data_IF_686999524082
#
_entry.id   IF_686999524082
#
_cell.length_a   1.000
_cell.length_b   1.000
_cell.length_c   1.000
_cell.angle_alpha   90.00
_cell.angle_beta   90.00
_cell.angle_gamma   90.00
#
_symmetry.space_group_name_H-M   'P 1'
#
loop_
_entity.id
_entity.type
_entity.pdbx_description
1 polymer ?
#
# COMPACT_ATOMS: atom_id res chain seq x y z
N UNK A 1 33.78 4.70 -16.72
CA UNK A 1 31.98 4.45 -15.61
C UNK A 1 31.67 5.36 -16.55
N UNK A 2 30.50 5.12 -17.26
CA UNK A 2 29.65 5.76 -18.19
C UNK A 2 29.15 6.08 -16.99
N UNK A 3 28.37 7.70 -16.68
CA UNK A 3 27.42 7.61 -16.27
C UNK A 3 25.86 7.95 -17.10
N UNK A 4 25.40 6.88 -16.60
CA UNK A 4 24.26 6.65 -17.31
C UNK A 4 23.14 7.63 -17.56
N UNK A 5 23.36 8.75 -17.89
CA UNK A 5 22.38 9.82 -17.40
C UNK A 5 20.74 9.38 -17.54
N UNK A 6 20.59 9.66 -16.17
CA UNK A 6 19.61 9.25 -15.14
C UNK A 6 18.65 9.33 -16.67
N UNK A 7 17.69 8.62 -17.34
CA UNK A 7 16.31 9.15 -17.50
C UNK A 7 15.06 9.50 -16.79
N UNK A 8 15.21 9.82 -15.42
CA UNK A 8 14.51 10.49 -14.85
C UNK A 8 14.52 12.13 -14.89
N UNK A 9 13.97 12.79 -16.15
CA UNK A 9 13.99 14.42 -15.56
C UNK A 9 13.88 14.85 -14.31
N UNK A 10 14.74 16.52 -13.80
CA UNK A 10 15.18 16.61 -12.94
C UNK A 10 13.59 17.26 -12.16
N UNK A 11 13.01 16.75 -10.98
CA UNK A 11 11.55 17.77 -10.58
C UNK A 11 12.07 19.12 -10.33
N UNK A 12 11.36 19.99 -11.34
CA UNK A 12 11.29 21.32 -11.24
C UNK A 12 10.97 21.85 -9.80
N UNK A 13 10.38 21.38 -9.11
CA UNK A 13 9.73 21.62 -7.63
C UNK A 13 10.41 20.79 -6.35
N UNK A 14 11.42 20.15 -6.92
CA UNK A 14 12.05 19.42 -5.84
C UNK A 14 13.39 19.31 -6.17
N UNK A 15 13.99 20.11 -6.25
CA UNK A 15 15.48 20.98 -6.48
C UNK A 15 16.22 19.55 -5.59
N UNK A 16 16.47 19.28 -4.75
CA UNK A 16 17.13 18.63 -4.08
C UNK A 16 17.26 16.81 -4.07
N UNK A 17 16.08 16.38 -4.98
CA UNK A 17 15.31 15.33 -4.21
C UNK A 17 16.24 14.03 -4.45
N UNK A 18 17.49 14.62 -5.53
CA UNK A 18 18.44 13.74 -5.95
C UNK A 18 19.32 12.84 -4.61
N UNK A 19 19.24 13.97 -3.43
CA UNK A 19 19.87 13.44 -2.41
C UNK A 19 19.36 12.15 -1.37
N UNK A 20 17.62 11.96 -1.75
CA UNK A 20 16.77 10.99 -1.08
C UNK A 20 17.48 9.45 -1.62
N UNK A 21 17.91 9.68 -2.85
CA UNK A 21 18.64 8.54 -3.49
C UNK A 21 20.18 8.46 -3.08
N UNK A 22 20.78 8.75 -2.90
CA UNK A 22 22.22 8.51 -2.27
C UNK A 22 22.66 8.25 -1.13
N UNK A 23 22.29 6.89 -0.57
CA UNK A 23 22.80 6.51 0.71
C UNK A 23 23.72 6.88 1.39
N UNK A 24 24.71 6.96 0.18
CA UNK A 24 25.98 7.51 1.00
C UNK A 24 26.50 8.75 1.69
N UNK A 25 25.92 9.36 1.03
CA UNK A 25 25.64 10.79 1.02
C UNK A 25 24.80 11.21 2.43
N UNK A 26 23.88 10.30 2.56
CA UNK A 26 22.21 10.50 3.71
C UNK A 26 23.17 10.32 5.16
N UNK A 27 24.50 9.70 5.32
CA UNK A 27 24.94 9.63 6.64
C UNK A 27 25.45 10.88 6.97
N UNK A 28 26.24 11.69 6.27
CA UNK A 28 26.76 12.58 6.16
C UNK A 28 25.83 13.70 6.52
N UNK A 29 24.78 14.09 5.64
CA UNK A 29 23.77 14.77 5.96
C UNK A 29 23.02 14.61 7.34
N UNK A 30 22.68 13.66 7.89
CA UNK A 30 22.62 13.26 9.24
C UNK A 30 23.52 14.02 9.97
N UNK A 31 24.62 13.33 10.57
CA UNK A 31 25.80 13.66 10.82
C UNK A 31 26.15 15.58 10.87
N UNK A 32 26.29 16.04 10.05
CA UNK A 32 26.81 16.97 9.45
C UNK A 32 25.41 18.25 9.92
N UNK A 33 24.12 18.00 9.84
CA UNK A 33 22.98 18.97 8.77
C UNK A 33 21.45 18.65 10.12
N UNK A 34 21.53 17.33 10.35
CA UNK A 34 20.03 17.18 11.44
C UNK A 34 20.56 16.97 12.34
N UNK A 35 21.54 16.09 13.14
CA UNK A 35 21.73 15.85 14.26
C UNK A 35 22.14 16.64 14.87
N UNK A 36 22.93 17.81 14.60
CA UNK A 36 23.57 19.21 15.58
C UNK A 36 22.40 19.83 15.82
N UNK A 37 21.65 20.10 14.79
CA UNK A 37 20.12 20.85 14.69
C UNK A 37 18.94 20.23 15.75
N UNK A 38 19.29 19.37 16.69
CA UNK A 38 18.54 18.90 16.97
C UNK A 38 19.21 18.66 18.51
N UNK A 39 20.52 19.31 18.49
CA UNK A 39 21.61 19.02 19.82
C UNK A 39 21.64 17.25 20.05
N UNK A 40 21.46 16.45 18.82
CA UNK A 40 22.32 15.24 19.22
C UNK A 40 23.39 14.80 18.80
N UNK A 41 24.25 14.17 19.66
CA UNK A 41 25.60 14.50 19.29
C UNK A 41 26.34 12.61 19.39
N UNK A 42 25.25 12.06 18.63
CA UNK A 42 25.28 10.69 18.36
C UNK A 42 25.91 10.48 16.99
N UNK A 43 26.42 9.64 16.59
CA UNK A 43 26.96 9.54 15.52
C UNK A 43 26.39 8.58 14.54
N UNK A 44 25.43 8.89 13.19
CA UNK A 44 25.57 7.86 12.44
C UNK A 44 26.55 7.17 11.33
N UNK A 45 26.58 5.65 11.38
CA UNK A 45 27.40 5.22 10.60
C UNK A 45 26.89 4.93 9.61
N UNK A 46 25.37 3.98 9.50
CA UNK A 46 24.92 3.76 8.38
C UNK A 46 23.34 4.65 8.35
N UNK A 47 22.89 4.75 6.67
CA UNK A 47 21.86 5.93 6.55
C UNK A 47 21.39 4.58 5.65
N UNK A 48 20.05 3.69 5.75
CA UNK A 48 19.63 2.71 4.91
C UNK A 48 18.06 3.46 4.67
N UNK A 49 18.04 3.46 3.61
CA UNK A 49 16.54 3.40 2.70
C UNK A 49 15.78 2.81 2.68
N UNK A 50 14.14 2.72 3.34
CA UNK A 50 13.69 1.35 3.65
C UNK A 50 12.99 1.99 2.85
N UNK A 51 12.30 2.71 2.55
CA UNK A 51 11.24 3.13 1.73
C UNK A 51 10.97 4.52 0.92
N UNK A 52 10.97 4.44 -0.48
CA UNK A 52 9.95 5.91 -0.73
C UNK A 52 8.61 5.97 -1.08
N UNK A 53 8.18 7.13 -0.87
CA UNK A 53 7.04 7.46 -1.61
C UNK A 53 7.13 8.71 -2.39
N UNK A 54 7.16 8.87 -3.83
CA UNK A 54 7.10 10.07 -4.52
C UNK A 54 5.84 10.62 -5.37
N UNK A 55 5.97 11.57 -5.04
CA UNK A 55 4.53 12.45 -6.01
C UNK A 55 4.97 13.61 -6.63
N UNK A 56 5.43 13.34 -7.94
CA UNK A 56 5.79 14.46 -8.98
C UNK A 56 5.08 16.25 -8.64
N UNK A 57 6.37 17.02 -8.68
CA UNK A 57 5.69 18.21 -8.64
C UNK A 57 5.47 18.24 -6.94
N UNK A 58 4.71 17.67 -6.47
CA UNK A 58 4.40 17.88 -5.09
C UNK A 58 5.57 17.21 -3.40
N UNK A 59 5.72 16.09 -3.41
CA UNK A 59 6.51 15.76 -2.44
C UNK A 59 7.21 14.45 -2.34
N UNK A 60 8.52 14.23 -1.58
CA UNK A 60 8.74 12.69 -1.38
C UNK A 60 9.09 12.36 0.05
N UNK A 61 8.56 11.32 0.41
CA UNK A 61 8.43 11.06 1.91
C UNK A 61 9.59 9.60 1.43
N UNK A 62 10.60 10.05 2.51
CA UNK A 62 11.96 8.79 2.26
C UNK A 62 12.07 8.04 3.84
N UNK A 63 12.06 7.26 4.00
CA UNK A 63 11.89 6.65 5.23
C UNK A 63 13.52 6.31 5.32
N UNK A 64 13.86 6.36 6.15
CA UNK A 64 15.70 5.68 6.56
C UNK A 64 15.82 4.64 8.01
N UNK A 65 16.46 4.11 7.97
CA UNK A 65 16.99 3.45 9.47
C UNK A 65 18.47 3.60 9.28
N UNK A 66 18.61 3.94 10.39
CA UNK A 66 19.87 4.91 11.02
C UNK A 66 20.60 3.98 12.59
N UNK A 67 21.72 3.53 12.04
CA UNK A 67 22.58 3.10 12.35
C UNK A 67 23.68 4.15 13.45
N UNK A 68 24.02 4.25 14.87
CA UNK A 68 24.56 4.91 15.34
C UNK A 68 26.01 3.66 15.90
N UNK A 69 27.33 4.55 16.02
CA UNK A 69 28.35 4.07 16.71
C UNK A 69 28.59 3.32 17.97
N UNK A 70 27.93 4.01 18.86
CA UNK A 70 27.75 4.03 20.12
C UNK A 70 26.52 2.81 20.53
N UNK A 71 25.91 2.55 19.70
CA UNK A 71 24.61 2.00 20.10
C UNK A 71 23.66 1.17 18.94
N UNK A 72 24.57 0.40 18.43
CA UNK A 72 24.45 -1.52 17.51
C UNK A 72 23.44 -1.53 17.54
N UNK A 73 22.68 -1.83 18.94
CA UNK A 73 21.08 -2.57 19.23
C UNK A 73 19.89 -1.64 19.02
N UNK A 74 19.89 -0.53 19.10
CA UNK A 74 19.04 0.45 18.96
C UNK A 74 18.84 1.14 17.71
N UNK A 75 18.99 0.54 16.19
CA UNK A 75 18.39 1.66 15.32
C UNK A 75 17.62 2.36 15.03
N UNK A 76 17.46 3.57 14.85
CA UNK A 76 16.56 4.46 14.84
C UNK A 76 15.96 4.86 13.15
N UNK A 77 14.81 4.64 13.35
CA UNK A 77 13.88 5.40 12.07
C UNK A 77 13.57 6.88 11.81
N UNK A 78 13.58 6.99 10.96
CA UNK A 78 13.17 9.08 10.46
C UNK A 78 13.00 8.76 9.05
N UNK A 79 11.84 9.71 8.84
CA UNK A 79 10.93 10.07 7.78
C UNK A 79 12.10 11.43 7.40
N UNK A 80 12.56 11.58 6.21
CA UNK A 80 13.12 12.72 5.09
C UNK A 80 11.80 12.80 4.33
N UNK A 81 10.96 14.12 4.40
CA UNK A 81 10.02 14.54 3.72
C UNK A 81 10.85 15.90 2.98
N UNK A 82 10.59 15.76 1.66
CA UNK A 82 11.12 16.95 0.58
C UNK A 82 9.96 17.29 -0.07
N UNK A 83 9.89 18.63 0.22
CA UNK A 83 8.38 19.37 -0.31
C UNK A 83 8.75 21.16 -0.22
N UNK A 84 7.39 21.99 -0.99
CA UNK A 84 7.70 22.89 -0.83
C UNK A 84 8.16 23.55 0.40
N UNK A 85 8.81 24.54 0.61
CA UNK A 85 9.56 24.91 1.90
C UNK A 85 8.54 25.50 2.93
N UNK A 86 7.82 26.67 1.63
CA UNK A 86 6.36 27.45 2.97
C UNK A 86 5.52 26.27 3.76
N UNK A 87 5.18 25.60 2.91
CA UNK A 87 4.64 24.45 3.46
C UNK A 87 4.84 23.21 4.53
N UNK A 88 6.40 23.16 3.80
CA UNK A 88 7.18 22.00 5.30
C UNK A 88 7.37 23.36 6.51
N UNK A 89 8.12 24.21 6.19
CA UNK A 89 7.96 25.31 7.58
C UNK A 89 6.90 25.49 8.54
N UNK A 90 5.08 25.48 7.86
CA UNK A 90 4.01 25.82 8.55
C UNK A 90 4.14 24.29 9.02
N UNK A 91 3.88 22.97 8.73
CA UNK A 91 3.87 21.37 9.27
C UNK A 91 4.63 21.86 10.44
N UNK A 92 6.09 22.02 10.53
CA UNK A 92 7.04 22.65 11.47
C UNK A 92 6.11 22.81 12.62
N UNK A 93 6.42 24.58 12.19
CA UNK A 93 5.40 25.06 13.08
C UNK A 93 4.48 25.02 14.15
N UNK A 94 3.61 24.01 13.37
CA UNK A 94 2.21 23.99 14.16
C UNK A 94 2.38 22.64 14.60
N UNK A 95 3.70 21.31 14.61
CA UNK A 95 3.76 20.26 14.87
C UNK A 95 4.53 19.77 15.80
N UNK A 96 5.43 21.14 15.58
CA UNK A 96 7.12 20.28 15.95
C UNK A 96 7.64 21.73 17.00
N UNK A 97 7.35 23.03 16.21
CA UNK A 97 8.05 23.78 17.12
C UNK A 97 7.83 23.87 18.71
N UNK A 98 7.03 23.50 19.31
CA UNK A 98 6.47 23.39 20.67
C UNK A 98 7.29 22.01 21.22
N UNK A 99 7.70 21.21 20.50
CA UNK A 99 8.27 19.74 20.72
C UNK A 99 9.84 19.31 20.80
N UNK A 100 10.75 19.82 21.47
CA UNK A 100 12.14 19.88 21.12
C UNK A 100 12.38 18.25 21.03
N UNK A 101 13.73 17.84 19.72
CA UNK A 101 14.23 17.09 20.21
C UNK A 101 13.56 15.97 18.85
N UNK A 102 12.19 16.04 18.93
CA UNK A 102 11.17 14.50 17.54
C UNK A 102 11.99 14.97 15.94
N UNK A 103 12.10 16.43 15.43
CA UNK A 103 12.14 16.79 13.90
C UNK A 103 12.63 18.12 14.09
N UNK A 104 13.00 18.15 13.08
CA UNK A 104 13.64 19.06 12.19
C UNK A 104 13.68 19.74 10.57
N UNK A 105 13.15 21.17 10.97
CA UNK A 105 13.16 21.67 9.30
C UNK A 105 14.35 22.14 9.10
N UNK A 106 14.37 22.07 7.87
CA UNK A 106 15.75 22.39 7.26
C UNK A 106 15.44 23.02 5.97
N UNK A 107 15.67 24.92 6.09
CA UNK A 107 15.55 25.61 4.97
C UNK A 107 15.73 25.32 3.09
N UNK A 108 16.88 24.48 3.54
CA UNK A 108 17.67 24.00 2.44
C UNK A 108 18.30 22.55 3.10
N UNK A 109 18.37 21.53 2.27
CA UNK A 109 17.41 21.66 1.31
C UNK A 109 16.26 21.31 0.79
N UNK A 110 15.29 22.14 1.74
CA UNK A 110 14.02 22.22 2.00
C UNK A 110 12.94 21.01 2.40
N UNK A 111 13.68 20.16 3.20
CA UNK A 111 13.56 19.20 4.40
C UNK A 111 12.47 19.16 5.67
N UNK A 112 11.55 18.24 5.89
CA UNK A 112 11.45 17.83 7.09
C UNK A 112 11.96 16.56 7.44
N UNK A 113 12.28 16.70 8.79
CA UNK A 113 13.18 15.25 9.34
C UNK A 113 12.34 15.12 10.41
N UNK A 114 11.60 14.10 10.33
CA UNK A 114 10.90 13.65 11.65
C UNK A 114 11.94 11.73 12.41
N UNK A 115 11.70 11.58 12.99
CA UNK A 115 12.08 10.87 13.96
C UNK A 115 10.90 9.65 14.53
N UNK A 116 11.10 8.67 14.42
CA UNK A 116 10.17 7.86 14.25
C UNK A 116 9.45 7.46 16.32
N UNK A 117 8.97 7.58 17.28
CA UNK A 117 7.82 7.23 16.74
C UNK A 117 6.54 8.95 16.13
N UNK A 118 7.36 10.06 15.91
CA UNK A 118 7.16 11.29 15.95
C UNK A 118 6.45 11.56 14.13
N UNK A 119 5.11 11.55 14.07
CA UNK A 119 4.41 11.79 12.69
C UNK A 119 3.11 12.33 12.65
N UNK A 120 3.25 13.69 11.84
CA UNK A 120 2.26 14.85 12.22
C UNK A 120 1.07 14.20 11.61
N UNK A 121 0.92 13.38 10.94
CA UNK A 121 -0.67 12.44 10.14
C UNK A 121 -0.83 11.64 11.27
N UNK A 122 -0.01 11.14 11.98
CA UNK A 122 -0.21 10.12 12.79
C UNK A 122 -0.01 10.21 14.49
N UNK A 123 -1.09 11.61 15.00
CA UNK A 123 -0.28 12.09 15.81
C UNK A 123 -0.66 10.90 17.25
N UNK A 124 -1.41 9.92 16.96
CA UNK A 124 -1.54 8.65 18.24
C UNK A 124 -0.45 7.74 18.31
N UNK A 125 0.32 7.84 17.11
CA UNK A 125 1.09 6.96 17.25
C UNK A 125 2.02 6.48 18.25
N UNK A 126 2.62 7.35 18.78
CA UNK A 126 3.65 7.68 19.51
C UNK A 126 2.99 6.93 20.97
N UNK A 127 1.53 6.82 21.51
CA UNK A 127 0.37 6.63 22.14
C UNK A 127 0.27 5.03 21.89
N UNK A 128 -0.21 4.59 20.66
CA UNK A 128 -0.14 3.19 20.66
C UNK A 128 0.93 2.54 20.52
N UNK A 129 2.13 3.39 20.67
CA UNK A 129 3.45 2.58 21.33
C UNK A 129 3.50 2.70 22.05
N UNK A 130 3.08 3.25 23.35
CA UNK A 130 3.04 3.42 24.97
C UNK A 130 2.70 2.10 25.42
N UNK A 131 3.38 1.30 26.05
CA UNK A 131 3.20 -0.01 26.91
C UNK A 131 2.17 0.12 28.14
N UNK A 132 2.28 1.51 28.49
CA UNK A 132 1.49 1.84 29.97
C UNK A 132 -0.22 2.41 29.72
N UNK A 133 0.51 2.93 28.26
CA UNK A 133 -1.36 3.59 27.75
C UNK A 133 -2.40 2.52 27.41
N UNK A 134 -1.36 1.16 26.28
CA UNK A 134 -2.23 0.60 25.88
C UNK A 134 -2.67 -0.43 26.88
N UNK A 135 -1.85 -0.53 27.56
CA UNK A 135 -2.13 -1.66 28.79
C UNK A 135 -3.73 -1.08 30.24
N UNK A 136 -3.77 0.57 30.19
CA UNK A 136 -4.97 0.38 30.04
C UNK A 136 -6.22 0.20 29.48
N UNK A 137 -5.69 0.21 28.10
CA UNK A 137 -6.62 0.18 26.61
C UNK A 137 -6.99 -1.82 26.80
N UNK A 138 -6.61 -2.55 27.07
CA UNK A 138 -6.75 -3.81 27.42
C UNK A 138 -7.14 -3.90 28.81
N UNK A 139 -7.39 -3.39 29.83
CA UNK A 139 -8.18 -4.01 31.08
C UNK A 139 -7.12 -4.24 32.12
N UNK A 140 -5.49 -4.44 32.06
CA UNK A 140 -5.14 -4.63 32.55
C UNK A 140 -3.85 -3.77 32.89
N UNK A 141 -3.96 -2.98 33.86
CA UNK A 141 -2.82 -2.17 34.17
C UNK A 141 -1.44 -2.70 35.09
N UNK A 142 -1.65 -4.17 34.96
CA UNK A 142 -0.70 -4.75 35.77
C UNK A 142 0.65 -5.32 34.72
N UNK A 143 -0.20 -5.59 33.37
CA UNK A 143 0.13 -6.31 32.34
C UNK A 143 0.37 -5.74 30.94
N UNK A 144 1.94 -5.24 31.03
CA UNK A 144 2.36 -4.58 30.10
C UNK A 144 2.45 -5.41 28.45
N UNK A 145 1.84 -5.01 27.38
CA UNK A 145 1.69 -5.58 26.03
C UNK A 145 2.82 -5.46 25.71
N UNK A 146 3.11 -7.00 24.94
CA UNK A 146 4.48 -6.14 23.99
C UNK A 146 4.07 -5.74 22.67
N UNK A 147 4.82 -5.06 22.29
CA UNK A 147 4.11 -3.52 20.83
C UNK A 147 5.23 -4.27 20.24
N UNK A 148 4.68 -4.59 18.57
CA UNK A 148 5.82 -5.04 17.80
C UNK A 148 5.31 -4.15 16.18
N UNK A 149 5.88 -3.30 16.03
CA UNK A 149 5.38 -2.63 14.39
C UNK A 149 5.58 -3.55 13.20
N UNK A 150 4.59 -4.12 13.23
CA UNK A 150 4.62 -5.10 11.90
C UNK A 150 5.30 -4.72 10.02
N UNK A 151 4.38 -2.99 10.06
CA UNK A 151 4.75 -2.12 8.71
C UNK A 151 4.05 -0.39 9.23
N UNK A 152 5.35 0.31 8.48
CA UNK A 152 4.90 1.78 8.78
C UNK A 152 4.69 2.14 7.52
N UNK A 153 3.56 3.29 7.51
CA UNK A 153 3.59 3.89 5.98
C UNK A 153 3.43 5.29 6.44
N UNK A 154 5.04 5.95 6.04
CA UNK A 154 4.72 7.54 6.85
C UNK A 154 3.52 8.31 6.01
N UNK A 155 3.07 9.10 7.45
CA UNK A 155 2.29 10.46 7.00
C UNK A 155 0.47 9.03 6.10
N UNK A 156 0.82 7.58 6.07
CA UNK A 156 -0.35 7.12 6.14
C UNK A 156 -0.90 6.01 7.05
N UNK A 157 -0.43 5.65 7.14
CA UNK A 157 -0.85 4.51 8.66
C UNK A 157 0.35 3.42 9.28
N UNK A 158 0.10 2.77 10.12
CA UNK A 158 0.89 2.22 11.02
C UNK A 158 0.23 0.87 11.24
N UNK A 159 0.59 -0.79 11.22
CA UNK A 159 -0.02 -1.97 11.38
C UNK A 159 0.94 -2.33 12.63
N UNK A 160 0.32 -2.92 13.94
CA UNK A 160 0.65 -2.64 15.01
C UNK A 160 0.45 -4.27 15.28
N UNK A 161 1.25 -5.16 16.00
CA UNK A 161 1.11 -5.81 16.86
C UNK A 161 1.06 -6.12 18.52
N UNK A 162 -0.07 -6.53 18.60
CA UNK A 162 -0.15 -6.53 20.31
C UNK A 162 -0.04 -7.81 20.61
N UNK A 163 0.61 -8.23 22.08
CA UNK A 163 -0.22 -9.61 22.23
C UNK A 163 0.34 -9.07 23.79
N UNK A 164 -0.62 -9.33 24.54
CA UNK A 164 -1.64 -9.61 25.98
C UNK A 164 -1.55 -11.30 26.39
N UNK A 165 -0.17 -11.86 27.25
CA UNK A 165 -0.25 -13.08 27.03
C UNK A 165 -0.27 -14.01 26.32
N UNK A 166 -1.31 -14.92 26.22
CA UNK A 166 -1.26 -15.42 24.69
C UNK A 166 -1.88 -15.21 23.80
N UNK A 167 -2.74 -13.94 24.40
CA UNK A 167 -3.70 -13.30 23.15
C UNK A 167 -2.72 -12.22 22.17
N UNK A 168 -3.24 -12.69 21.19
CA UNK A 168 -2.30 -11.48 20.26
C UNK A 168 -3.51 -10.81 18.97
N UNK A 169 -3.67 -9.38 19.01
CA UNK A 169 -4.05 -8.61 18.77
C UNK A 169 -3.54 -8.04 17.25
N UNK A 170 -4.30 -7.36 16.46
CA UNK A 170 -3.41 -6.95 14.83
C UNK A 170 -4.16 -5.05 15.32
N UNK A 171 -3.52 -4.21 15.79
CA UNK A 171 -3.65 -2.71 15.63
C UNK A 171 -3.64 -2.28 13.95
N UNK A 172 -4.29 -1.57 13.27
CA UNK A 172 -4.32 -0.59 12.43
C UNK A 172 -4.37 1.03 12.24
N UNK A 173 -3.22 1.69 12.38
CA UNK A 173 -3.50 3.12 13.14
C UNK A 173 -3.48 4.02 11.34
N UNK A 174 -4.63 4.23 11.75
CA UNK A 174 -5.31 5.83 10.77
C UNK A 174 -4.76 7.16 10.90
N UNK A 175 -4.84 7.88 10.01
CA UNK A 175 -5.01 9.33 10.17
C UNK A 175 -6.16 9.96 10.23
N UNK A 176 -5.95 10.93 11.58
CA UNK A 176 -7.36 11.14 12.03
C UNK A 176 -8.65 11.53 10.72
N UNK A 177 -9.35 11.26 11.03
CA UNK A 177 -10.77 11.24 10.41
C UNK A 177 -11.72 9.96 10.32
N UNK A 178 -12.65 9.85 9.64
CA UNK A 178 -13.76 9.17 10.06
C UNK A 178 -13.75 7.96 9.27
N UNK A 179 -12.72 7.73 8.71
CA UNK A 179 -12.56 6.38 7.82
C UNK A 179 -12.51 5.22 8.69
N UNK A 180 -11.52 5.44 10.24
CA UNK A 180 -11.41 4.36 11.20
C UNK A 180 -12.96 3.65 11.70
N UNK A 181 -13.79 4.22 11.62
CA UNK A 181 -15.15 3.93 12.23
C UNK A 181 -15.75 3.38 10.73
N UNK A 182 -15.90 3.93 9.84
CA UNK A 182 -16.65 3.52 8.82
C UNK A 182 -16.13 2.33 8.44
N UNK A 183 -14.55 1.69 8.31
CA UNK A 183 -14.14 0.33 8.25
C UNK A 183 -14.72 -0.36 9.56
N UNK A 184 -14.56 -0.08 10.66
CA UNK A 184 -14.60 -0.86 12.05
C UNK A 184 -16.48 -1.06 11.34
N UNK A 185 -17.03 -0.23 10.89
CA UNK A 185 -18.81 -1.03 10.77
C UNK A 185 -19.00 -1.40 9.68
N UNK A 186 -17.87 -1.44 8.80
CA UNK A 186 -17.83 -2.39 7.34
C UNK A 186 -17.51 -4.00 7.89
N UNK A 187 -16.31 -3.56 8.62
CA UNK A 187 -15.37 -4.74 9.64
C UNK A 187 -16.73 -5.78 10.17
N UNK A 188 -17.38 -5.07 10.83
CA UNK A 188 -18.93 -5.72 11.58
C UNK A 188 -19.08 -6.44 10.85
N UNK A 189 -19.88 -6.11 9.75
CA UNK A 189 -21.06 -6.23 8.52
C UNK A 189 -20.24 -8.04 7.88
N UNK A 190 -19.25 -7.52 7.74
CA UNK A 190 -17.99 -8.43 7.49
C UNK A 190 -18.37 -9.52 7.76
N UNK A 191 -17.51 -9.47 9.54
CA UNK A 191 -17.37 -10.56 10.05
C UNK A 191 -18.76 -11.28 10.30
N UNK A 192 -19.65 -10.86 10.73
CA UNK A 192 -21.15 -11.49 10.92
C UNK A 192 -21.62 -12.12 9.97
N UNK A 193 -21.99 -11.57 8.75
CA UNK A 193 -22.08 -12.66 7.44
C UNK A 193 -20.97 -13.16 6.71
N UNK A 194 -20.03 -12.50 7.16
CA UNK A 194 -19.39 -14.09 6.63
C UNK A 194 -19.02 -15.04 6.99
N UNK A 195 -18.81 -15.26 8.39
CA UNK A 195 -18.65 -16.21 9.34
C UNK A 195 -19.95 -17.41 8.69
N UNK A 196 -21.12 -16.84 9.24
CA UNK A 196 -22.25 -17.73 8.31
C UNK A 196 -21.97 -18.29 7.10
N UNK A 197 -21.11 -17.68 5.96
CA UNK A 197 -21.13 -18.28 4.76
C UNK A 197 -19.96 -18.94 4.70
N UNK A 198 -18.56 -19.46 6.09
CA UNK A 198 -17.75 -19.52 6.04
C UNK A 198 -16.36 -18.92 5.69
N UNK A 199 -16.63 -17.90 5.87
CA UNK A 199 -15.54 -16.85 5.52
C UNK A 199 -14.59 -16.44 6.74
N UNK A 200 -13.48 -16.90 6.77
CA UNK A 200 -12.68 -16.00 7.71
C UNK A 200 -12.50 -14.84 7.58
N UNK A 201 -12.36 -13.99 9.01
CA UNK A 201 -12.43 -12.44 8.37
C UNK A 201 -11.74 -11.66 9.77
N UNK A 202 -10.92 -11.19 10.05
CA UNK A 202 -10.92 -10.69 11.36
C UNK A 202 -11.66 -10.05 12.14
N UNK A 203 -12.22 -10.41 13.45
CA UNK A 203 -13.34 -9.38 14.48
C UNK A 203 -12.60 -8.09 14.82
N UNK A 204 -12.98 -6.89 14.45
CA UNK A 204 -12.88 -5.70 14.84
C UNK A 204 -13.61 -5.96 16.69
N UNK A 205 -12.36 -5.45 17.49
CA UNK A 205 -12.21 -5.29 18.73
C UNK A 205 -13.16 -4.19 19.91
N UNK A 206 -11.83 -3.12 18.65
CA UNK A 206 -12.16 -1.68 19.65
C UNK A 206 -11.68 -1.05 18.46
N UNK A 207 -11.81 1.09 18.79
CA UNK A 207 -11.37 1.85 18.30
C UNK A 207 -11.01 2.50 19.16
N UNK A 208 -9.53 3.06 19.49
CA UNK A 208 -9.36 4.09 20.19
C UNK A 208 -8.21 5.25 19.80
N UNK A 209 -9.13 6.19 19.86
CA UNK A 209 -8.64 7.17 19.07
C UNK A 209 -8.51 6.90 17.52
N UNK A 210 -7.13 7.12 16.58
CA UNK A 210 -7.39 6.16 15.38
C UNK A 210 -6.94 4.97 15.42
N UNK A 211 -7.03 3.98 16.38
CA UNK A 211 -6.29 2.47 15.73
C UNK A 211 -7.99 1.94 16.27
N UNK A 212 -7.90 1.35 14.98
CA UNK A 212 -8.14 -0.30 14.97
C UNK A 212 -7.91 -0.92 15.72
N UNK A 213 -8.84 -1.85 16.78
CA UNK A 213 -8.05 -2.88 17.53
C UNK A 213 -8.82 -3.99 16.88
N UNK A 214 -8.02 -5.15 16.12
CA UNK A 214 -9.02 -6.27 15.72
C UNK A 214 -8.40 -7.91 16.04
N UNK A 215 -8.64 -9.00 16.03
CA UNK A 215 -8.33 -10.39 16.22
C UNK A 215 -7.37 -10.52 15.18
N UNK A 216 -5.92 -11.27 15.69
CA UNK A 216 -5.37 -11.80 15.14
C UNK A 216 -5.79 -13.15 14.00
N UNK A 217 -5.52 -12.91 12.87
CA UNK A 217 -6.30 -14.45 11.59
C UNK A 217 -4.56 -15.14 11.96
N UNK A 218 -4.09 -16.37 12.08
CA UNK A 218 -3.50 -17.14 11.89
C UNK A 218 -3.14 -17.52 10.28
N UNK A 219 -1.93 -17.50 9.89
CA UNK A 219 -1.53 -18.16 8.13
C UNK A 219 -0.37 -17.14 7.88
N UNK A 220 0.24 -17.85 6.49
CA UNK A 220 1.13 -17.03 5.47
C UNK A 220 -0.08 -16.33 4.74
N UNK A 221 0.22 -15.12 4.26
CA UNK A 221 0.24 -14.48 3.25
C UNK A 221 0.41 -15.06 1.78
N UNK A 222 -1.04 -15.04 1.00
CA UNK A 222 -0.93 -16.27 0.04
C UNK A 222 0.45 -16.00 -0.88
N UNK A 223 0.45 -14.22 -1.27
CA UNK A 223 2.12 -14.35 -1.93
C UNK A 223 3.22 -14.73 -1.35
N UNK A 224 3.60 -15.03 -0.49
CA UNK A 224 4.76 -15.39 0.28
C UNK A 224 4.55 -16.94 0.36
N UNK A 225 3.16 -17.85 0.42
CA UNK A 225 2.74 -19.06 0.13
C UNK A 225 3.13 -19.62 -1.47
N UNK A 226 2.70 -18.77 -2.46
CA UNK A 226 3.06 -18.86 -4.09
C UNK A 226 4.27 -19.19 -4.53
N UNK A 227 5.30 -18.37 -3.69
CA UNK A 227 6.20 -17.97 -3.96
C UNK A 227 7.18 -19.53 -3.24
N UNK A 228 6.87 -20.33 -2.66
CA UNK A 228 7.35 -21.51 -2.18
C UNK A 228 6.71 -22.47 -2.35
N UNK A 229 5.81 -22.63 -3.30
CA UNK A 229 4.62 -23.71 -3.69
C UNK A 229 4.69 -24.32 -4.85
N UNK A 230 4.62 -25.47 -5.24
CA UNK A 230 4.74 -26.05 -7.08
C UNK A 230 3.13 -25.91 -7.29
N UNK A 231 3.41 -25.82 -8.49
CA UNK A 231 1.61 -25.46 -9.26
C UNK A 231 0.34 -26.10 -8.46
N UNK A 232 0.38 -27.28 -7.78
CA UNK A 232 -0.67 -28.03 -7.61
C UNK A 232 -0.93 -27.23 -6.62
N UNK A 233 -0.70 -27.28 -5.35
CA UNK A 233 -0.82 -26.35 -4.12
C UNK A 233 -0.90 -24.82 -4.52
N UNK A 234 -0.24 -24.21 -5.04
CA UNK A 234 -0.66 -22.96 -6.12
C UNK A 234 -2.18 -22.93 -6.58
N UNK A 235 -2.56 -23.95 -7.27
CA UNK A 235 -3.90 -24.16 -8.05
C UNK A 235 -4.61 -24.40 -6.98
N UNK A 236 -4.82 -24.92 -5.99
CA UNK A 236 -5.87 -25.22 -4.47
C UNK A 236 -6.06 -23.82 -4.36
N UNK A 237 -4.51 -22.58 -3.86
CA UNK A 237 -5.05 -21.55 -3.26
C UNK A 237 -5.54 -20.89 -4.07
N UNK A 238 -5.85 -21.12 -5.75
CA UNK A 238 -6.83 -19.70 -6.75
C UNK A 238 -7.80 -20.23 -6.05
N UNK A 239 -8.04 -21.59 -5.94
CA UNK A 239 -10.00 -21.99 -5.69
C UNK A 239 -10.26 -21.84 -4.71
N UNK A 240 -9.48 -21.77 -3.47
CA UNK A 240 -9.72 -21.03 -2.28
C UNK A 240 -9.95 -19.43 -2.64
N UNK A 241 -9.08 -18.66 -2.78
CA UNK A 241 -9.14 -17.00 -3.47
C UNK A 241 -10.55 -17.25 -3.92
N UNK A 242 -10.85 -17.18 -5.11
CA UNK A 242 -11.97 -17.79 -5.89
C UNK A 242 -13.14 -17.99 -5.02
N UNK A 243 -13.49 -18.66 -4.59
CA UNK A 243 -14.85 -19.45 -3.62
C UNK A 243 -14.55 -18.13 -2.31
N UNK A 244 -13.76 -17.33 -2.05
CA UNK A 244 -13.94 -16.65 -0.53
C UNK A 244 -14.62 -15.05 -1.44
N UNK A 245 -13.81 -15.11 -2.63
CA UNK A 245 -13.86 -13.36 -3.47
C UNK A 245 -15.79 -13.61 -4.09
N UNK A 246 -16.26 -15.05 -4.36
CA UNK A 246 -17.47 -15.38 -4.76
C UNK A 246 -18.48 -15.04 -3.54
N UNK A 247 -17.92 -15.33 -2.28
CA UNK A 247 -18.95 -15.09 -1.11
C UNK A 247 -18.71 -13.53 -0.82
N UNK A 248 -17.54 -13.37 -0.63
CA UNK A 248 -17.44 -11.37 -0.55
C UNK A 248 -18.35 -10.84 -1.08
N UNK A 249 -18.74 -11.06 -2.46
CA UNK A 249 -19.85 -10.59 -3.82
C UNK A 249 -21.02 -10.43 -2.93
N UNK A 250 -21.34 -11.66 -2.28
CA UNK A 250 -22.92 -12.07 -1.82
C UNK A 250 -23.90 -11.71 -0.86
N UNK A 251 -21.90 -10.69 0.03
CA UNK A 251 -22.83 -10.05 1.57
C UNK A 251 -23.65 -8.78 1.54
N UNK A 252 -24.59 -8.72 2.57
CA UNK A 252 -25.19 -7.28 2.14
C UNK A 252 -24.65 -6.38 3.05
N UNK A 253 -23.82 -5.91 3.02
CA UNK A 253 -23.22 -4.71 3.93
C UNK A 253 -24.09 -3.33 4.12
N UNK A 254 -23.72 -2.82 4.82
CA UNK A 254 -23.91 -1.47 5.14
C UNK A 254 -23.03 -0.46 4.79
N UNK A 255 -22.78 -0.17 3.56
CA UNK A 255 -21.83 0.80 2.95
C UNK A 255 -21.90 2.10 2.19
N UNK A 256 -21.82 3.10 2.68
CA UNK A 256 -21.96 4.64 1.39
C UNK A 256 -21.37 4.69 0.50
N UNK A 257 -19.70 3.50 0.45
CA UNK A 257 -19.18 3.83 -0.41
C UNK A 257 -19.21 3.41 -1.94
N UNK A 258 -19.49 3.93 -2.45
CA UNK A 258 -19.65 3.49 -4.26
C UNK A 258 -18.16 3.58 -4.74
N UNK A 259 -18.09 2.60 -5.58
CA UNK A 259 -16.84 2.59 -6.41
C UNK A 259 -17.38 2.69 -7.87
N UNK A 260 -17.25 3.68 -8.43
CA UNK A 260 -17.45 4.35 -9.37
C UNK A 260 -16.28 4.29 -10.28
N UNK A 261 -16.28 4.11 -11.35
CA UNK A 261 -14.90 4.03 -12.26
C UNK A 261 -14.28 5.28 -12.53
N UNK A 262 -15.32 6.35 -12.40
CA UNK A 262 -15.12 7.68 -12.64
C UNK A 262 -14.13 8.07 -11.68
N UNK A 263 -14.49 7.67 -10.27
CA UNK A 263 -13.81 8.44 -9.15
C UNK A 263 -12.55 8.08 -9.33
N UNK A 264 -12.48 6.85 -9.70
CA UNK A 264 -10.83 6.40 -9.73
C UNK A 264 -10.19 6.16 -10.71
N UNK A 265 -11.02 6.77 -12.25
CA UNK A 265 -10.42 7.29 -13.22
C UNK A 265 -9.96 9.00 -12.90
N UNK A 266 -10.41 10.04 -12.21
CA UNK A 266 -10.19 10.97 -11.58
C UNK A 266 -8.90 11.32 -11.49
N UNK A 267 -8.91 10.24 -10.21
CA UNK A 267 -7.74 10.63 -8.86
C UNK A 267 -6.59 9.49 -9.55
N UNK A 268 -6.72 8.58 -10.81
CA UNK A 268 -5.40 8.32 -11.64
C UNK A 268 -4.60 9.68 -12.44
N UNK A 269 -6.08 10.03 -13.38
CA UNK A 269 -5.23 10.88 -14.25
C UNK A 269 -4.99 12.04 -13.70
N UNK A 270 -5.10 12.28 -12.63
CA UNK A 270 -4.36 13.62 -11.23
C UNK A 270 -3.04 13.26 -11.26
N UNK A 271 -2.53 11.54 -11.19
CA UNK A 271 -1.56 11.34 -10.75
C UNK A 271 -0.65 10.77 -12.31
N UNK A 272 -0.75 10.89 -12.89
CA UNK A 272 -0.83 10.50 -14.44
C UNK A 272 -0.17 11.90 -15.06
N UNK A 273 -1.23 12.40 -14.96
CA UNK A 273 -0.65 14.22 -15.47
C UNK A 273 0.42 14.84 -14.65
N UNK A 274 0.70 14.44 -13.09
CA UNK A 274 2.27 14.23 -12.12
C UNK A 274 3.60 14.28 -13.02
N UNK A 275 3.07 13.13 -13.64
CA UNK A 275 4.17 12.42 -14.30
C UNK A 275 4.78 12.76 -15.48
N UNK A 276 4.07 13.02 -16.00
CA UNK A 276 4.85 14.55 -17.41
C UNK A 276 5.95 14.93 -17.08
N UNK A 277 5.65 15.55 -16.03
CA UNK A 277 7.18 16.22 -15.12
C UNK A 277 8.60 16.12 -15.43
N UNK A 278 8.18 14.43 -14.82
CA UNK A 278 9.26 13.60 -14.29
C UNK A 278 9.98 12.74 -15.47
N UNK A 279 8.66 12.02 -16.45
CA UNK A 279 8.70 10.70 -17.16
C UNK A 279 7.93 10.66 -17.95
N UNK A 280 7.79 11.64 -19.09
CA UNK A 280 7.14 11.88 -20.27
C UNK A 280 6.92 10.64 -21.25
N UNK A 281 8.00 10.06 -21.31
CA UNK A 281 6.85 8.74 -22.40
C UNK A 281 6.49 7.74 -21.47
N UNK A 282 6.79 7.31 -20.30
CA UNK A 282 5.88 6.70 -18.88
C UNK A 282 4.57 7.28 -19.23
N UNK A 283 4.50 8.74 -19.11
CA UNK A 283 3.18 9.61 -18.87
C UNK A 283 2.49 9.28 -20.27
N UNK A 284 3.12 9.30 -21.63
CA UNK A 284 2.22 8.69 -22.70
C UNK A 284 1.72 7.64 -22.60
N UNK A 285 2.40 6.78 -22.20
CA UNK A 285 2.07 5.53 -22.72
C UNK A 285 0.93 5.01 -21.62
N UNK A 286 0.97 5.41 -20.17
CA UNK A 286 -0.17 5.81 -19.16
C UNK A 286 -1.52 6.41 -19.86
N UNK A 287 -1.19 7.23 -20.14
CA UNK A 287 -2.46 8.03 -20.90
C UNK A 287 -3.32 7.65 -21.94
N UNK A 288 -2.61 7.02 -23.15
CA UNK A 288 -2.62 6.07 -23.97
C UNK A 288 -3.69 4.96 -23.64
N UNK A 289 -3.33 4.03 -23.12
CA UNK A 289 -3.75 2.84 -22.11
C UNK A 289 -4.85 3.46 -21.62
N UNK A 290 -5.29 4.07 -20.81
CA UNK A 290 -6.17 4.94 -20.32
C UNK A 290 -7.48 5.26 -20.98
N UNK A 291 -6.77 6.00 -21.76
CA UNK A 291 -7.81 6.20 -22.71
C UNK A 291 -8.50 5.75 -24.07
N UNK A 292 -7.65 4.28 -24.03
CA UNK A 292 -8.17 3.34 -24.98
C UNK A 292 -9.49 2.31 -23.69
N UNK A 293 -8.87 2.01 -22.71
CA UNK A 293 -9.51 1.22 -21.48
C UNK A 293 -10.93 2.17 -21.14
N UNK A 294 -11.04 3.27 -21.25
CA UNK A 294 -12.12 4.33 -21.42
C UNK A 294 -13.00 4.07 -22.20
N UNK A 295 -12.43 4.21 -23.48
CA UNK A 295 -13.01 4.32 -24.89
C UNK A 295 -14.01 2.64 -25.15
N UNK A 296 -13.36 1.83 -24.33
CA UNK A 296 -14.40 0.62 -24.71
C UNK A 296 -15.17 0.21 -23.25
N UNK A 297 -15.08 0.71 -22.14
CA UNK A 297 -15.40 0.55 -20.73
C UNK A 297 -17.15 1.35 -21.38
N UNK A 298 -16.87 2.02 -21.87
CA UNK A 298 -18.63 3.08 -22.44
C UNK A 298 -19.20 2.39 -23.26
N UNK A 299 -18.46 1.59 -23.56
CA UNK A 299 -19.15 0.59 -25.08
C UNK A 299 -19.79 -0.76 -24.20
N UNK A 300 -19.89 -0.50 -23.28
CA UNK A 300 -20.38 -2.27 -22.36
C UNK A 300 -21.39 -1.95 -21.64
N UNK A 301 -22.45 -2.34 -21.43
CA UNK A 301 -23.45 -2.52 -21.08
C UNK A 301 -23.25 -2.74 -19.27
N UNK A 302 -24.52 -2.02 -18.02
CA UNK A 302 -24.04 -1.95 -16.87
C UNK A 302 -24.06 -3.15 -16.46
N UNK A 303 -23.04 -3.25 -15.37
CA UNK A 303 -22.88 -4.61 -14.43
C UNK A 303 -23.60 -4.68 -13.60
N UNK A 304 -24.33 -5.47 -12.94
CA UNK A 304 -24.82 -5.62 -11.59
C UNK A 304 -24.24 -5.58 -10.13
N UNK A 305 -24.41 -4.56 -9.50
CA UNK A 305 -23.59 -3.96 -8.49
C UNK A 305 -23.25 -4.82 -7.45
N UNK A 306 -22.40 -5.19 -6.73
CA UNK A 306 -22.17 -6.06 -5.57
C UNK A 306 -21.52 -5.73 -4.49
N UNK A 307 -20.82 -5.95 -3.51
CA UNK A 307 -20.04 -5.74 -2.44
C UNK A 307 -18.81 -5.92 -2.69
N UNK A 308 -17.97 -5.32 -3.11
CA UNK A 308 -16.52 -5.22 -2.99
C UNK A 308 -15.60 -5.72 -1.87
N UNK A 309 -14.32 -6.51 -2.18
CA UNK A 309 -13.33 -5.89 -1.20
C UNK A 309 -12.48 -4.28 -1.69
N UNK A 310 -12.42 -4.12 -2.77
CA UNK A 310 -11.50 -3.06 -3.19
C UNK A 310 -10.77 -2.97 -3.72
N UNK A 311 -9.83 -3.94 -2.95
CA UNK A 311 -8.10 -4.39 -3.17
C UNK A 311 -7.80 -6.17 -2.71
N UNK A 312 -8.46 -6.70 -4.00
CA UNK A 312 -8.52 -7.89 -3.70
C UNK A 312 -7.03 -8.67 -4.18
N UNK A 313 -6.07 -9.20 -3.26
CA UNK A 313 -4.74 -9.39 -3.63
C UNK A 313 -4.22 -10.26 -3.15
N UNK A 314 -3.09 -11.29 -3.47
CA UNK A 314 -2.82 -12.75 -2.75
C UNK A 314 -2.06 -11.74 -1.49
N UNK A 315 -1.85 -10.93 -1.49
CA UNK A 315 -0.96 -10.00 -0.03
C UNK A 315 -2.22 -9.88 0.74
N UNK A 316 -3.84 -9.82 0.51
CA UNK A 316 -4.59 -9.52 1.52
C UNK A 316 -5.25 -10.77 2.20
N UNK A 317 -4.84 -12.37 1.44
CA UNK A 317 -5.38 -13.34 1.59
C UNK A 317 -4.17 -14.17 2.52
N UNK A 318 -4.96 -15.00 3.82
CA UNK A 318 -3.71 -15.70 4.79
C UNK A 318 -4.49 -16.90 4.51
N UNK A 319 -3.13 -18.08 4.01
CA UNK A 319 -3.21 -19.26 4.23
C UNK A 319 -2.84 -19.68 5.31
N UNK A 320 -3.86 -21.05 6.11
CA UNK A 320 -3.60 -21.90 7.00
C UNK A 320 -4.09 -22.99 6.91
N UNK A 321 -3.02 -24.13 6.63
CA UNK A 321 -3.56 -25.45 5.81
C UNK A 321 -4.70 -25.42 4.91
N UNK A 322 -5.94 -25.54 4.69
CA UNK A 322 -6.64 -25.91 3.76
C UNK A 322 -7.54 -24.10 4.15
N UNK A 323 -7.32 -23.42 5.06
CA UNK A 323 -8.06 -22.46 5.73
C UNK A 323 -7.88 -21.12 4.52
N UNK A 324 -8.37 -19.94 3.94
CA UNK A 324 -8.30 -18.57 3.99
C UNK A 324 -9.03 -18.07 4.77
N UNK A 325 -8.02 -16.93 5.42
CA UNK A 325 -8.36 -15.82 5.69
C UNK A 325 -8.40 -14.55 4.95
N UNK A 326 -9.17 -13.32 4.95
CA UNK A 326 -9.39 -12.55 4.10
C UNK A 326 -9.07 -11.16 4.96
N UNK A 327 -8.10 -10.25 4.71
CA UNK A 327 -7.98 -8.77 5.40
C UNK A 327 -7.98 -7.73 4.69
N UNK A 328 -7.87 -6.61 5.39
CA UNK A 328 -8.35 -4.85 4.72
C UNK A 328 -9.56 -4.62 3.71
N UNK A 329 -10.27 -4.87 4.73
CA UNK A 329 -11.25 -4.07 3.91
C UNK A 329 -11.35 -2.80 3.91
N UNK A 330 -10.14 -2.22 4.16
CA UNK A 330 -10.09 -0.51 3.83
C UNK A 330 -11.09 0.06 2.68
N UNK A 331 -10.63 -0.42 1.77
CA UNK A 331 -11.25 -0.60 0.15
C UNK A 331 -12.48 -0.95 0.03
N UNK A 332 -13.30 -1.16 1.23
CA UNK A 332 -14.77 -1.77 0.48
C UNK A 332 -15.74 -0.94 0.12
N UNK A 333 -16.60 -1.75 -0.83
CA UNK A 333 -18.00 -0.44 -1.59
C UNK A 333 -18.32 -1.27 -2.28
N UNK A 334 -19.27 -0.56 -2.68
CA UNK A 334 -20.53 -1.44 -4.02
C UNK A 334 -19.95 -0.90 -5.72
N UNK A 335 -19.88 -1.64 -6.09
CA UNK A 335 -19.50 -1.77 -7.42
C UNK A 335 -19.16 -3.15 -8.70
N UNK A 336 -18.77 -2.63 -9.64
CA UNK A 336 -18.52 -3.94 -10.24
C UNK A 336 -17.82 -4.77 -9.67
N UNK A 337 -18.17 -6.35 -10.04
CA UNK A 337 -17.50 -7.37 -9.63
C UNK A 337 -16.30 -7.49 -10.39
N UNK A 338 -15.83 -6.86 -11.55
CA UNK A 338 -14.60 -7.33 -12.39
C UNK A 338 -14.12 -6.50 -11.71
N UNK A 339 -14.28 -5.58 -10.62
CA UNK A 339 -12.80 -4.64 -10.10
C UNK A 339 -12.08 -5.73 -9.58
N UNK A 340 -12.93 -6.89 -8.57
CA UNK A 340 -11.83 -7.41 -7.71
C UNK A 340 -11.35 -8.49 -8.04
N UNK A 341 -11.92 -8.77 -9.52
CA UNK A 341 -11.20 -10.10 -10.05
C UNK A 341 -9.90 -9.42 -10.98
N UNK A 342 -10.10 -8.94 -11.74
CA UNK A 342 -9.37 -7.81 -12.16
C UNK A 342 -8.04 -6.93 -11.52
N UNK A 343 -8.30 -6.70 -10.39
CA UNK A 343 -7.30 -6.62 -8.80
C UNK A 343 -6.45 -8.15 -8.88
N UNK A 344 -7.00 -8.95 -9.08
CA UNK A 344 -6.85 -10.49 -8.18
C UNK A 344 -6.05 -10.77 -9.40
N UNK A 345 -5.73 -10.85 -10.83
CA UNK A 345 -5.51 -11.62 -11.75
C UNK A 345 -4.39 -10.47 -12.34
N UNK A 346 -4.83 -9.21 -11.72
CA UNK A 346 -2.97 -8.24 -12.39
C UNK A 346 -2.30 -8.74 -11.51
N UNK A 347 -2.50 -8.92 -9.92
CA UNK A 347 -1.44 -9.18 -8.80
C UNK A 347 -0.54 -10.24 -9.17
N UNK A 348 -1.39 -11.31 -9.75
CA UNK A 348 -0.55 -12.83 -9.98
C UNK A 348 0.34 -12.08 -11.78
N UNK A 349 0.03 -11.48 -11.96
CA UNK A 349 0.67 -11.23 -13.39
C UNK A 349 2.00 -10.36 -13.13
N UNK A 350 1.31 -9.45 -12.26
CA UNK A 350 2.68 -8.48 -11.59
C UNK A 350 3.90 -9.31 -11.18
N UNK A 351 3.43 -10.23 -10.26
CA UNK A 351 4.43 -11.12 -9.93
C UNK A 351 5.36 -12.03 -10.94
N UNK A 352 3.94 -12.55 -11.65
CA UNK A 352 4.98 -13.21 -12.85
C UNK A 352 6.29 -12.87 -13.43
N UNK A 353 5.83 -11.13 -13.86
CA UNK A 353 6.96 -10.20 -14.52
C UNK A 353 8.00 -10.19 -13.68
N UNK A 354 7.36 -9.06 -12.51
CA UNK A 354 8.61 -9.00 -11.41
C UNK A 354 9.68 -10.58 -10.70
N UNK A 355 8.91 -11.74 -11.68
CA UNK A 355 10.42 -13.46 -11.04
C UNK A 355 10.14 -14.15 -12.21
N UNK A 356 9.65 -14.11 -13.49
CA UNK A 356 10.12 -14.41 -14.40
C UNK A 356 9.25 -16.03 -14.56
N UNK A 357 8.46 -15.96 -12.89
CA UNK A 357 7.15 -17.25 -12.92
C UNK A 357 6.11 -17.41 -14.09
N UNK A 358 6.00 -17.30 -15.37
CA UNK A 358 5.01 -17.42 -16.20
C UNK A 358 3.91 -17.66 -15.49
N UNK A 359 4.01 -19.13 -15.29
CA UNK A 359 2.49 -20.13 -14.69
C UNK A 359 1.58 -19.21 -13.81
N UNK A 360 2.21 -18.46 -13.06
CA UNK A 360 0.98 -17.44 -12.19
C UNK A 360 0.27 -16.94 -13.31
N UNK A 361 0.63 -16.26 -14.30
CA UNK A 361 -0.39 -15.79 -15.71
C UNK A 361 -1.02 -16.80 -15.49
N UNK A 362 -1.29 -18.00 -15.92
CA UNK A 362 -2.04 -19.02 -16.23
C UNK A 362 -3.25 -19.17 -14.91
N UNK A 363 -2.47 -18.84 -13.64
CA UNK A 363 -3.30 -19.17 -12.89
C UNK A 363 -4.23 -18.21 -12.72
N UNK A 364 -4.42 -16.79 -13.00
CA UNK A 364 -5.06 -15.78 -13.26
C UNK A 364 -5.99 -15.91 -14.19
N UNK A 365 -5.72 -17.06 -15.07
CA UNK A 365 -7.16 -17.16 -15.75
C UNK A 365 -7.94 -18.38 -14.85
N UNK A 366 -7.09 -19.46 -14.54
CA UNK A 366 -8.03 -20.36 -13.69
C UNK A 366 -8.75 -19.43 -12.76
N UNK A 367 -8.31 -18.37 -11.98
CA UNK A 367 -8.41 -17.99 -11.22
C UNK A 367 -10.55 -17.46 -11.43
N UNK A 368 -10.04 -16.56 -12.69
CA UNK A 368 -11.41 -16.25 -13.26
C UNK A 368 -12.21 -17.35 -13.97
N UNK A 369 -11.70 -18.40 -14.30
CA UNK A 369 -12.93 -19.64 -14.69
C UNK A 369 -13.58 -20.03 -13.39
N UNK A 370 -12.73 -20.66 -12.42
CA UNK A 370 -12.94 -20.70 -11.04
C UNK A 370 -14.54 -19.99 -10.43
N UNK A 371 -13.82 -18.40 -10.51
CA UNK A 371 -14.83 -17.36 -10.16
C UNK A 371 -16.06 -17.52 -10.65
N UNK A 372 -16.04 -17.39 -12.19
CA UNK A 372 -16.93 -17.51 -13.16
C UNK A 372 -18.04 -18.52 -12.93
N UNK A 373 -17.45 -19.64 -12.65
CA UNK A 373 -18.24 -21.27 -12.49
C UNK A 373 -18.93 -21.33 -10.82
N UNK A 374 -18.62 -20.37 -9.97
CA UNK A 374 -18.94 -20.00 -8.55
C UNK A 374 -20.30 -19.06 -8.68
N UNK A 375 -20.09 -18.30 -9.75
CA UNK A 375 -21.08 -17.12 -10.39
C UNK A 375 -21.78 -16.86 -11.56
N UNK A 376 -22.54 -17.69 -12.10
CA UNK A 376 -22.61 -17.46 -13.13
C UNK A 376 -24.17 -16.75 -13.54
N UNK A 377 -25.02 -15.95 -11.98
CA UNK A 377 -25.75 -15.21 -12.24
C UNK A 377 -24.77 -13.73 -13.07
N UNK A 378 -23.50 -13.73 -12.73
CA UNK A 378 -23.00 -12.32 -13.35
C UNK A 378 -22.01 -11.91 -15.00
N UNK A 379 -22.41 -13.21 -15.26
CA UNK A 379 -22.35 -13.31 -16.72
C UNK A 379 -22.04 -12.41 -17.77
N UNK A 380 -22.88 -11.21 -17.50
CA UNK A 380 -23.20 -10.40 -18.53
C UNK A 380 -21.76 -10.04 -19.19
N UNK A 381 -20.93 -10.12 -19.97
CA UNK A 381 -19.79 -9.14 -20.77
C UNK A 381 -18.40 -9.31 -19.50
N UNK A 382 -18.78 -9.86 -18.64
CA UNK A 382 -18.17 -10.26 -17.51
C UNK A 382 -16.15 -10.31 -17.67
N UNK A 383 -16.21 -10.99 -18.55
CA UNK A 383 -14.84 -11.16 -18.77
C UNK A 383 -14.42 -10.21 -19.30
N UNK A 384 -15.09 -9.47 -20.87
CA UNK A 384 -14.58 -8.17 -21.24
C UNK A 384 -14.36 -7.38 -20.00
N UNK A 385 -15.00 -7.14 -19.28
CA UNK A 385 -14.95 -6.14 -18.16
C UNK A 385 -13.83 -6.79 -16.84
N UNK A 386 -13.84 -7.87 -16.48
CA UNK A 386 -12.54 -7.99 -15.89
C UNK A 386 -10.85 -7.88 -16.89
N UNK A 387 -10.70 -8.24 -17.80
CA UNK A 387 -9.83 -7.89 -18.48
C UNK A 387 -9.68 -6.05 -18.69
N UNK A 388 -10.79 -5.47 -18.85
CA UNK A 388 -10.06 -3.93 -18.63
C UNK A 388 -10.26 -3.40 -17.48
N UNK A 389 -10.42 -3.95 -16.30
CA UNK A 389 -10.05 -4.21 -15.13
C UNK A 389 -8.54 -4.25 -14.77
N UNK A 390 -8.91 -5.66 -15.18
CA UNK A 390 -6.87 -6.06 -15.16
C UNK A 390 -5.96 -5.41 -15.94
N UNK A 391 -6.56 -4.39 -17.10
CA UNK A 391 -5.28 -3.86 -17.25
C UNK A 391 -5.14 -2.52 -16.78
N UNK A 392 -6.38 -1.91 -16.63
CA UNK A 392 -6.18 -1.02 -15.58
C UNK A 392 -5.46 -1.16 -14.23
N UNK A 393 -6.10 -1.79 -13.61
CA UNK A 393 -5.35 -2.11 -12.30
C UNK A 393 -3.75 -2.66 -12.60
N UNK A 394 -2.87 -3.53 -13.67
CA UNK A 394 -1.86 -3.37 -14.33
C UNK A 394 -1.23 -1.63 -14.16
N UNK A 395 -1.84 -0.93 -15.03
CA UNK A 395 -1.59 0.41 -14.79
C UNK A 395 -1.19 0.99 -13.90
N UNK A 396 -2.54 1.63 -12.61
CA UNK A 396 -2.44 1.90 -11.28
C UNK A 396 -0.81 1.12 -10.59
N UNK A 397 -0.96 -0.43 -10.68
CA UNK A 397 0.27 -0.95 -10.26
C UNK A 397 1.61 -0.27 -10.83
N UNK A 398 2.30 -0.20 -12.29
CA UNK A 398 3.17 -0.21 -12.82
C UNK A 398 3.93 1.66 -12.11
N UNK A 399 2.04 2.79 -12.33
CA UNK A 399 2.41 4.10 -11.62
C UNK A 399 3.10 3.77 -10.33
N UNK A 400 2.51 2.57 -9.50
CA UNK A 400 2.95 2.80 -8.24
C UNK A 400 4.35 2.16 -7.88
N UNK A 401 4.47 1.51 -8.33
CA UNK A 401 6.41 0.82 -8.78
C UNK A 401 6.93 2.55 -8.79
N UNK A 402 6.75 3.36 -10.14
CA UNK A 402 7.35 4.08 -10.25
C UNK A 402 7.82 4.88 -9.08
N UNK A 403 6.80 5.03 -8.46
CA UNK A 403 6.33 6.37 -7.15
C UNK A 403 7.11 6.10 -6.28
N UNK A 404 7.73 4.32 -5.76
CA UNK A 404 8.28 3.53 -5.03
C UNK A 404 9.40 3.36 -5.37
N UNK A 405 9.77 3.82 -6.19
CA UNK A 405 11.54 3.28 -6.48
C UNK A 405 12.01 4.10 -8.11
N UNK A 406 11.46 5.72 -8.35
CA UNK A 406 11.79 6.16 -9.44
C UNK A 406 12.90 5.85 -10.35
N UNK A 407 14.37 6.12 -9.24
CA UNK A 407 15.69 6.47 -9.89
C UNK A 407 15.81 4.55 -10.32
N UNK A 408 15.42 3.70 -9.61
CA UNK A 408 15.92 1.75 -9.83
C UNK A 408 14.78 2.06 -11.42
N UNK A 409 13.72 2.28 -11.53
CA UNK A 409 13.04 2.24 -12.97
C UNK A 409 13.69 3.02 -13.52
N UNK A 410 13.93 4.35 -13.18
CA UNK A 410 14.45 5.01 -14.87
C UNK A 410 15.78 4.78 -15.09
N UNK A 411 17.04 3.63 -14.25
CA UNK A 411 17.89 3.27 -14.40
C UNK A 411 17.74 2.03 -15.70
N UNK A 412 16.74 0.98 -14.85
CA UNK A 412 16.10 -0.13 -15.61
C UNK A 412 15.80 0.11 -16.85
N UNK A 413 15.01 1.65 -17.04
CA UNK A 413 14.75 1.87 -18.48
C UNK A 413 13.29 0.56 -19.28
N UNK A 414 13.47 0.25 -20.48
CA UNK A 414 12.43 -0.42 -20.91
C UNK A 414 12.47 -1.88 -19.98
N UNK A 415 13.18 -2.32 -19.42
CA UNK A 415 13.43 -3.85 -18.54
C UNK A 415 13.29 -3.49 -17.16
N UNK A 416 12.68 -1.99 -16.86
CA UNK A 416 12.00 -1.87 -15.00
C UNK A 416 10.83 -2.50 -15.06
N UNK A 417 10.36 -2.96 -14.44
CA UNK A 417 9.03 -3.78 -13.76
C UNK A 417 7.65 -2.82 -14.52
N UNK A 418 8.15 -0.88 -14.35
CA UNK A 418 7.00 -0.30 -14.66
C UNK A 418 6.55 -0.73 -16.10
N UNK A 419 7.42 -1.01 -17.16
CA UNK A 419 7.05 -0.61 -18.29
C UNK A 419 6.93 -2.52 -18.75
N UNK A 420 7.24 -3.31 -17.63
CA UNK A 420 6.52 -4.29 -18.47
C UNK A 420 5.15 -4.52 -17.54
N UNK A 421 4.93 -3.94 -16.86
CA UNK A 421 3.41 -4.09 -16.35
C UNK A 421 2.29 -3.10 -17.45
N UNK A 422 2.98 -2.19 -18.28
CA UNK A 422 2.59 -1.79 -19.42
C UNK A 422 2.28 -2.26 -20.53
N UNK A 423 2.93 -3.00 -20.54
CA UNK A 423 3.41 -4.17 -21.76
C UNK A 423 2.25 -5.08 -21.23
N UNK A 424 2.04 -5.73 -20.00
CA UNK A 424 0.90 -6.63 -19.56
C UNK A 424 -0.67 -5.78 -19.56
N UNK A 425 -0.49 -4.87 -19.45
CA UNK A 425 -1.53 -3.92 -19.53
C UNK A 425 -1.82 -3.99 -21.10
N UNK A 426 -1.40 -3.75 -21.80
CA UNK A 426 -1.89 -3.77 -23.19
C UNK A 426 -2.24 -5.01 -23.63
N UNK A 427 -1.65 -6.17 -23.21
CA UNK A 427 -2.04 -7.33 -24.16
C UNK A 427 -3.13 -7.64 -23.00
N UNK A 428 -3.49 -7.73 -21.91
CA UNK A 428 -4.21 -7.89 -21.10
C UNK A 428 -5.78 -6.84 -21.94
N UNK A 429 -5.56 -5.40 -22.48
CA UNK A 429 -6.57 -4.76 -23.50
C UNK A 429 -6.96 -5.65 -24.74
N UNK A 430 -5.77 -5.96 -25.68
CA UNK A 430 -5.62 -6.83 -27.28
C UNK A 430 -6.85 -7.79 -26.36
N UNK A 431 -7.09 -8.44 -25.62
CA UNK A 431 -7.43 -10.19 -25.53
C UNK A 431 -8.66 -9.34 -24.91
N UNK A 432 -9.68 -7.81 -24.47
CA UNK A 432 -10.49 -7.45 -24.55
C UNK A 432 -11.61 -7.13 -24.90
#
# INVERSE_FOLDING_TARGET
>A
MLLVESALRPDPKLRHLEMAWRPDEMAGFFNETVLPALNDSRQVTEARLERVTYSPGKECFAVYRLEFESDLEQAARCVVTFGQRAKLQEVFAQHYQARCGSAVFLPEPSCLVEFFPSDWKLPFLARALDPREMAQVFGDSNRRPEIKVLAYYAHRRSILRYRVGSTKMLGKLYTPGPLVESVRQVMKDVHLQGTIRGLLTPKPLAVVGELLLMEWLPGVSMDRALEQTGMEQSRAAIRLAAEALSKIHRLQVHCESWRSLDSDWERHGQRAGQLHLVAPELAGQVDALREQIKARLVRLDSAPSVFLHGDYKTAQLLLDGDRLGVVDFDRAGFGDPAIDVGNFMADLRRTAAATGQAFLSDLADEFLAEYQARSPELDNELEVRVRLMQSLALVRMAMRTFRHAPHVEALAGPDSLTWLLLQEATECLEQA
#
